data_IF_637895134590
#
_entry.id   IF_637895134590
#
_cell.length_a   1.000
_cell.length_b   1.000
_cell.length_c   1.000
_cell.angle_alpha   90.00
_cell.angle_beta   90.00
_cell.angle_gamma   90.00
#
_symmetry.space_group_name_H-M   'P 1'
#
loop_
_entity.id
_entity.type
_entity.pdbx_description
1 polymer ?
#
# COMPACT_ATOMS: atom_id res chain seq x y z
N UNK A 1 7.54 -29.43 -19.10
CA UNK A 1 7.19 -28.89 -17.71
C UNK A 1 5.65 -29.15 -17.20
N UNK A 2 6.08 -29.48 -15.58
CA UNK A 2 4.77 -30.12 -14.85
C UNK A 2 4.52 -29.24 -13.52
N UNK A 3 3.49 -29.57 -12.94
CA UNK A 3 2.88 -29.21 -11.43
C UNK A 3 3.93 -29.76 -10.76
N UNK A 4 4.57 -30.76 -11.38
CA UNK A 4 5.14 -31.78 -10.18
C UNK A 4 6.67 -32.66 -10.74
N UNK A 5 7.35 -32.66 -10.16
CA UNK A 5 9.11 -33.52 -10.78
C UNK A 5 8.38 -35.17 -10.95
N UNK A 6 8.80 -35.89 -11.76
CA UNK A 6 8.85 -37.54 -11.63
C UNK A 6 7.39 -38.20 -12.44
N UNK A 7 6.72 -36.63 -13.18
CA UNK A 7 5.78 -37.07 -13.96
C UNK A 7 5.74 -38.07 -15.13
N UNK A 8 7.06 -38.25 -16.11
CA UNK A 8 7.57 -38.40 -17.02
C UNK A 8 8.88 -39.07 -16.58
N UNK A 9 9.07 -40.41 -16.77
CA UNK A 9 10.28 -41.23 -16.34
C UNK A 9 11.58 -40.81 -17.66
N UNK A 10 12.74 -41.15 -17.13
CA UNK A 10 13.99 -39.96 -18.15
C UNK A 10 15.35 -40.73 -17.69
N UNK A 11 15.75 -41.81 -18.55
CA UNK A 11 16.80 -42.02 -17.67
C UNK A 11 18.28 -40.84 -17.66
N UNK A 12 18.53 -41.10 -16.28
CA UNK A 12 19.29 -39.97 -15.44
C UNK A 12 20.68 -39.26 -16.65
N UNK A 13 20.90 -40.40 -17.09
CA UNK A 13 22.10 -40.30 -18.24
C UNK A 13 21.58 -39.22 -19.48
N UNK A 14 20.37 -39.12 -19.39
CA UNK A 14 20.19 -37.56 -20.67
C UNK A 14 19.56 -36.25 -19.92
N UNK A 15 19.28 -36.26 -19.09
CA UNK A 15 19.20 -35.43 -18.44
C UNK A 15 20.45 -34.01 -18.56
N UNK A 16 20.42 -32.89 -18.93
CA UNK A 16 21.42 -32.09 -19.29
C UNK A 16 21.14 -31.00 -17.97
N UNK A 17 19.85 -31.09 -17.48
CA UNK A 17 19.35 -29.65 -16.53
C UNK A 17 18.21 -30.34 -15.88
N UNK A 18 18.31 -29.48 -14.65
CA UNK A 18 16.86 -29.80 -13.52
C UNK A 18 16.71 -28.38 -12.76
N UNK A 19 15.55 -27.97 -12.84
CA UNK A 19 15.25 -26.31 -12.37
C UNK A 19 13.95 -26.22 -12.22
N UNK A 20 13.67 -25.02 -11.59
CA UNK A 20 12.29 -24.87 -11.16
C UNK A 20 12.06 -23.05 -11.65
N UNK A 21 10.83 -22.91 -11.84
CA UNK A 21 10.76 -21.02 -12.01
C UNK A 21 10.35 -21.02 -10.43
N UNK A 22 10.92 -19.97 -10.64
CA UNK A 22 11.29 -18.78 -9.28
C UNK A 22 10.06 -17.45 -9.37
N UNK A 23 9.60 -16.73 -8.37
CA UNK A 23 9.02 -15.67 -8.37
C UNK A 23 9.22 -14.66 -9.79
N UNK A 24 8.08 -14.23 -10.85
CA UNK A 24 8.28 -13.63 -11.88
C UNK A 24 9.23 -13.97 -12.81
N UNK A 25 9.71 -15.33 -13.47
CA UNK A 25 10.64 -15.88 -13.89
C UNK A 25 9.90 -16.64 -15.27
N UNK A 26 10.06 -16.69 -16.62
CA UNK A 26 9.45 -17.38 -17.78
C UNK A 26 10.36 -18.47 -18.37
N UNK A 27 9.52 -19.37 -18.57
CA UNK A 27 10.28 -20.27 -19.77
C UNK A 27 9.74 -19.71 -21.14
N UNK A 28 10.15 -19.75 -22.14
CA UNK A 28 10.13 -19.69 -23.34
C UNK A 28 10.78 -21.00 -24.62
N UNK A 29 9.89 -21.41 -24.98
CA UNK A 29 10.66 -22.59 -26.26
C UNK A 29 10.18 -22.15 -27.44
N UNK A 30 11.04 -21.49 -28.54
CA UNK A 30 10.76 -20.93 -29.44
C UNK A 30 11.23 -22.24 -30.52
N UNK A 31 9.83 -22.81 -31.06
CA UNK A 31 9.34 -23.61 -32.06
C UNK A 31 10.50 -23.68 -33.45
N UNK A 32 10.35 -22.38 -33.84
CA UNK A 32 10.52 -22.06 -35.23
C UNK A 32 12.19 -21.90 -35.25
N UNK A 33 12.65 -21.06 -34.31
CA UNK A 33 14.26 -21.46 -34.11
C UNK A 33 14.69 -22.73 -33.00
N UNK A 34 13.84 -23.67 -33.12
CA UNK A 34 14.16 -24.72 -32.08
C UNK A 34 15.16 -23.93 -30.65
N UNK A 35 15.36 -22.82 -30.33
CA UNK A 35 15.95 -22.60 -29.07
C UNK A 35 15.02 -22.72 -27.44
N UNK A 36 16.12 -22.62 -26.74
CA UNK A 36 15.21 -22.42 -25.67
C UNK A 36 15.73 -21.01 -24.84
N UNK A 37 14.40 -20.16 -24.92
CA UNK A 37 14.58 -18.77 -24.79
C UNK A 37 14.92 -18.19 -23.23
N UNK A 38 16.27 -17.66 -22.85
CA UNK A 38 16.59 -17.24 -21.38
C UNK A 38 15.12 -16.07 -20.65
N UNK A 39 15.04 -16.09 -19.55
CA UNK A 39 13.88 -15.47 -19.19
C UNK A 39 14.17 -14.33 -19.42
N UNK A 40 15.47 -13.08 -18.84
CA UNK A 40 15.99 -12.01 -19.18
C UNK A 40 16.26 -11.74 -20.55
N UNK A 41 16.42 -12.47 -21.27
CA UNK A 41 16.36 -12.52 -23.35
C UNK A 41 14.77 -11.85 -23.86
N UNK A 42 13.89 -12.58 -23.35
CA UNK A 42 12.58 -12.51 -23.24
C UNK A 42 12.12 -11.44 -22.84
N UNK A 43 12.51 -10.37 -21.59
CA UNK A 43 12.16 -9.55 -20.99
C UNK A 43 12.95 -8.28 -21.96
N UNK A 44 14.10 -8.37 -22.08
CA UNK A 44 14.73 -7.47 -22.89
C UNK A 44 14.77 -7.55 -24.14
N UNK A 45 13.97 -8.32 -25.22
CA UNK A 45 13.64 -8.53 -26.11
C UNK A 45 11.71 -7.17 -26.12
N UNK A 46 10.82 -7.95 -25.35
CA UNK A 46 9.94 -7.23 -25.13
C UNK A 46 10.25 -6.18 -24.42
N UNK A 47 11.05 -5.39 -23.90
CA UNK A 47 11.31 -4.09 -22.80
C UNK A 47 11.82 -3.16 -24.67
N UNK A 48 12.49 -3.63 -25.48
CA UNK A 48 12.94 -3.07 -26.48
C UNK A 48 12.13 -2.26 -27.27
N UNK A 49 11.08 -3.23 -27.39
CA UNK A 49 10.06 -2.47 -28.65
C UNK A 49 9.18 -1.39 -28.61
N UNK A 50 9.46 -0.94 -27.50
CA UNK A 50 8.88 0.43 -27.68
C UNK A 50 9.81 1.40 -26.19
N UNK A 51 10.08 2.60 -26.54
CA UNK A 51 10.55 3.56 -25.55
C UNK A 51 10.53 3.54 -24.32
N UNK A 52 10.14 2.48 -23.40
CA UNK A 52 10.16 2.77 -22.17
C UNK A 52 10.39 4.04 -21.08
N UNK A 53 11.73 3.70 -21.08
CA UNK A 53 12.66 4.59 -20.37
C UNK A 53 12.03 6.15 -20.94
N UNK A 54 11.82 6.87 -22.17
CA UNK A 54 11.39 7.96 -22.36
C UNK A 54 9.93 8.44 -21.76
N UNK A 55 8.79 7.31 -21.80
CA UNK A 55 7.67 7.61 -21.68
C UNK A 55 7.37 7.54 -20.21
N UNK A 56 8.54 6.80 -19.30
CA UNK A 56 9.26 7.24 -17.99
C UNK A 56 8.92 8.48 -17.80
N UNK A 57 9.90 9.11 -18.62
CA UNK A 57 10.42 10.53 -18.08
C UNK A 57 9.11 11.65 -17.96
N UNK A 58 8.06 11.09 -18.31
CA UNK A 58 6.98 12.09 -18.41
C UNK A 58 6.45 12.15 -17.11
N UNK A 59 6.26 10.91 -16.37
CA UNK A 59 5.61 10.75 -15.59
C UNK A 59 6.10 11.79 -14.23
N UNK A 60 5.33 12.15 -13.77
CA UNK A 60 5.33 12.80 -12.33
C UNK A 60 5.33 12.45 -10.86
N UNK A 61 6.11 12.64 -10.24
CA UNK A 61 5.86 11.92 -8.77
C UNK A 61 5.25 12.95 -7.74
N UNK A 62 4.44 12.40 -6.99
CA UNK A 62 4.27 13.61 -5.88
C UNK A 62 5.60 14.23 -5.40
N UNK A 63 6.25 13.83 -5.38
CA UNK A 63 7.58 14.33 -5.01
C UNK A 63 7.81 16.10 -5.66
N UNK A 64 7.75 15.41 -7.04
CA UNK A 64 8.25 16.15 -8.33
C UNK A 64 7.51 17.48 -8.07
N UNK A 65 6.17 17.44 -7.87
CA UNK A 65 4.98 18.19 -7.35
C UNK A 65 5.37 19.17 -6.00
N UNK A 66 5.66 18.50 -5.07
CA UNK A 66 5.79 18.91 -3.81
C UNK A 66 7.20 19.95 -4.16
N UNK A 67 7.96 19.53 -4.93
CA UNK A 67 9.60 20.01 -5.08
C UNK A 67 9.22 21.26 -6.30
N UNK A 68 8.21 20.72 -6.97
CA UNK A 68 7.93 22.77 -7.82
C UNK A 68 6.52 23.48 -6.91
N UNK A 69 5.58 22.98 -5.87
CA UNK A 69 4.88 23.63 -5.41
C UNK A 69 5.69 24.07 -4.28
N UNK A 70 5.96 25.46 -4.80
CA UNK A 70 7.06 26.65 -3.86
C UNK A 70 6.45 26.90 -2.32
N UNK A 71 6.06 25.77 -1.64
CA UNK A 71 6.09 25.56 0.04
C UNK A 71 7.46 26.02 0.30
N UNK A 72 8.68 26.02 -1.07
CA UNK A 72 9.79 27.09 0.24
C UNK A 72 9.95 28.17 0.20
N UNK A 73 9.12 29.17 -0.07
CA UNK A 73 9.20 30.20 0.02
C UNK A 73 8.09 30.96 1.36
N UNK A 74 7.56 29.64 2.17
CA UNK A 74 6.53 30.22 3.29
C UNK A 74 7.30 28.74 4.30
N UNK A 75 8.10 28.43 3.75
CA UNK A 75 8.63 27.57 4.75
C UNK A 75 10.40 27.27 4.77
N UNK A 76 11.11 28.40 4.46
CA UNK A 76 12.69 28.58 4.92
C UNK A 76 13.10 28.00 6.33
N UNK A 77 11.68 28.21 7.48
CA UNK A 77 11.78 27.83 8.81
C UNK A 77 11.28 26.47 9.12
N UNK A 78 11.21 25.47 8.23
CA UNK A 78 11.08 23.82 8.68
C UNK A 78 9.62 23.53 9.31
N UNK A 79 8.71 24.75 9.13
CA UNK A 79 7.09 24.38 9.75
C UNK A 79 6.34 24.78 8.16
N UNK A 80 6.02 23.73 7.71
CA UNK A 80 4.96 23.39 6.84
C UNK A 80 3.46 23.77 7.38
N UNK A 81 3.54 25.09 7.78
CA UNK A 81 1.97 25.96 8.15
C UNK A 81 1.00 25.05 7.13
N UNK A 82 0.68 24.25 7.48
CA UNK A 82 -0.50 23.72 7.10
C UNK A 82 -1.88 24.68 7.39
N UNK A 83 -3.04 25.52 7.09
CA UNK A 83 -3.90 26.06 8.00
C UNK A 83 -4.71 25.33 8.79
N UNK A 84 -4.00 24.27 9.29
CA UNK A 84 -4.07 23.75 10.63
C UNK A 84 -3.95 24.68 11.42
N UNK A 85 -5.20 25.32 11.72
CA UNK A 85 -5.08 25.48 12.95
C UNK A 85 -3.35 26.66 13.82
N UNK A 86 -2.78 27.20 12.93
CA UNK A 86 -1.46 27.60 13.39
C UNK A 86 -1.44 28.46 14.42
N UNK A 87 -0.93 28.01 15.79
CA UNK A 87 -1.52 27.99 16.83
C UNK A 87 0.42 29.21 17.16
N UNK A 88 0.68 29.89 15.95
CA UNK A 88 2.10 30.91 16.66
C UNK A 88 1.32 32.14 16.67
N UNK A 89 1.83 32.87 17.22
CA UNK A 89 1.24 34.62 17.74
C UNK A 89 0.35 34.35 18.65
N UNK A 90 -0.35 33.24 19.19
CA UNK A 90 -1.70 33.56 19.75
C UNK A 90 -1.09 33.08 21.41
N UNK A 91 -1.38 33.81 22.53
CA UNK A 91 -1.61 33.57 24.31
C UNK A 91 -1.24 32.23 24.56
N UNK A 92 -0.80 31.27 25.26
CA UNK A 92 -0.86 29.91 25.86
C UNK A 92 -2.23 29.48 25.94
N UNK A 93 -2.88 31.00 26.77
CA UNK A 93 -4.46 30.64 26.92
C UNK A 93 -5.45 30.32 25.56
N UNK A 94 -5.28 30.80 24.54
CA UNK A 94 -5.76 30.64 23.47
C UNK A 94 -5.53 29.52 22.46
N UNK A 95 -4.14 29.36 23.08
CA UNK A 95 -4.07 28.24 22.12
C UNK A 95 -4.30 26.79 23.56
N UNK A 96 -4.67 26.79 24.48
CA UNK A 96 -5.14 25.73 25.62
C UNK A 96 -6.53 25.60 25.55
N UNK A 97 -7.41 26.97 24.55
CA UNK A 97 -8.64 26.97 24.50
C UNK A 97 -9.22 26.55 23.14
N UNK A 98 -8.19 26.33 22.20
CA UNK A 98 -8.53 25.43 21.10
C UNK A 98 -7.79 24.37 21.41
N UNK A 99 -7.04 23.84 21.95
CA UNK A 99 -6.53 23.10 21.90
C UNK A 99 -7.20 21.43 22.57
N UNK A 100 -8.11 22.36 23.34
CA UNK A 100 -9.20 21.41 23.68
C UNK A 100 -9.78 20.57 22.32
N UNK A 101 -9.42 19.85 21.97
CA UNK A 101 -9.51 18.95 20.69
C UNK A 101 -11.11 18.35 21.16
N UNK A 102 -11.20 18.30 22.03
CA UNK A 102 -12.47 17.35 22.56
C UNK A 102 -13.71 18.63 22.61
N UNK A 103 -13.23 19.68 22.31
CA UNK A 103 -14.53 20.80 22.28
C UNK A 103 -15.27 21.04 21.04
N UNK A 104 -14.11 20.07 20.03
CA UNK A 104 -14.18 20.42 18.26
C UNK A 104 -15.56 19.53 18.24
N UNK A 105 -16.39 20.43 17.92
CA UNK A 105 -18.22 19.97 17.49
C UNK A 105 -17.80 18.76 16.33
N UNK A 106 -17.17 19.35 15.15
CA UNK A 106 -16.73 18.58 14.27
C UNK A 106 -16.49 16.99 14.98
N UNK A 107 -15.04 16.70 15.84
CA UNK A 107 -15.09 15.20 16.22
C UNK A 107 -16.22 14.28 17.28
N UNK A 108 -17.48 14.54 17.82
CA UNK A 108 -18.55 13.75 18.00
C UNK A 108 -19.27 14.05 16.45
N UNK A 109 -19.15 14.66 15.66
CA UNK A 109 -20.01 14.47 14.27
C UNK A 109 -19.68 13.84 13.64
N UNK A 110 -18.36 13.48 13.44
CA UNK A 110 -17.48 12.34 12.63
C UNK A 110 -17.64 11.06 13.78
N UNK A 111 -18.23 10.88 15.14
CA UNK A 111 -18.09 10.01 16.04
C UNK A 111 -16.66 9.37 16.49
N UNK A 112 -15.82 10.35 16.49
CA UNK A 112 -14.69 10.45 17.14
C UNK A 112 -14.83 10.79 18.72
N UNK A 113 -15.16 9.52 19.55
CA UNK A 113 -14.74 9.68 21.31
C UNK A 113 -13.65 10.03 21.88
N UNK A 114 -13.52 10.59 22.84
CA UNK A 114 -12.31 10.07 23.95
C UNK A 114 -11.43 9.11 23.70
N UNK A 115 -12.74 7.74 24.07
CA UNK A 115 -11.99 7.03 23.67
C UNK A 115 -11.35 6.50 22.35
N UNK A 116 -12.07 6.56 21.55
CA UNK A 116 -11.25 6.33 20.26
C UNK A 116 -9.71 7.06 20.30
N UNK A 117 -10.05 8.74 20.32
CA UNK A 117 -8.51 9.24 20.51
C UNK A 117 -7.60 8.57 21.19
N UNK A 118 -7.81 8.20 22.40
CA UNK A 118 -7.18 7.32 23.99
C UNK A 118 -6.53 6.20 23.50
N UNK A 119 -7.24 5.27 22.80
CA UNK A 119 -6.71 4.13 22.69
C UNK A 119 -6.61 3.73 20.98
N UNK A 120 -6.71 4.53 20.41
CA UNK A 120 -6.20 4.09 18.40
C UNK A 120 -5.71 5.45 17.83
N UNK A 121 -5.83 6.61 18.10
CA UNK A 121 -4.96 7.29 17.71
C UNK A 121 -3.73 8.23 17.73
N UNK A 122 -4.01 7.85 19.51
CA UNK A 122 -2.47 8.60 20.28
C UNK A 122 -1.83 7.37 20.25
N UNK A 123 -2.21 5.95 20.53
CA UNK A 123 -0.80 5.36 20.18
C UNK A 123 -0.35 4.80 18.46
N UNK A 124 -1.15 5.14 17.55
CA UNK A 124 -0.53 5.67 16.20
C UNK A 124 0.56 7.24 15.81
N UNK A 125 -0.04 7.61 17.15
CA UNK A 125 0.97 8.89 16.93
C UNK A 125 2.05 8.86 17.79
N UNK A 126 2.40 8.03 18.92
CA UNK A 126 3.50 7.94 19.19
C UNK A 126 4.04 6.46 19.22
N UNK A 127 3.57 5.55 18.81
CA UNK A 127 4.36 4.46 18.47
C UNK A 127 4.56 4.26 16.84
N UNK A 128 4.22 5.02 16.28
CA UNK A 128 3.92 4.87 14.60
C UNK A 128 3.20 3.37 14.08
N UNK A 129 2.85 2.67 15.01
CA UNK A 129 1.96 1.43 14.78
C UNK A 129 0.27 1.26 14.92
N UNK A 130 -0.51 0.56 14.41
CA UNK A 130 -1.68 0.50 14.63
C UNK A 130 -1.83 0.08 16.40
N UNK A 131 -3.13 0.64 16.90
CA UNK A 131 -3.44 0.63 18.34
C UNK A 131 -3.27 -1.37 18.54
N UNK A 132 -2.67 -1.82 19.47
CA UNK A 132 -2.94 -3.54 19.63
C UNK A 132 -3.98 -2.94 20.58
N UNK A 133 -4.94 -4.05 20.95
CA UNK A 133 -6.04 -4.82 21.76
C UNK A 133 -5.70 -6.28 21.87
N UNK A 134 -6.77 -6.78 22.79
CA UNK A 134 -7.30 -7.94 22.94
C UNK A 134 -8.42 -8.54 23.21
N UNK A 135 -8.97 -9.89 23.26
CA UNK A 135 -10.11 -10.14 23.54
C UNK A 135 -11.17 -10.27 21.94
N UNK A 136 -11.93 -11.02 22.16
CA UNK A 136 -13.39 -10.21 20.92
C UNK A 136 -13.98 -9.52 21.15
N UNK A 137 -14.64 -8.59 19.69
CA UNK A 137 -15.48 -7.90 19.74
C UNK A 137 -16.70 -7.81 20.13
N UNK A 138 -17.36 -7.81 21.28
CA UNK A 138 -18.70 -8.27 21.82
C UNK A 138 -19.62 -6.97 21.72
N UNK A 139 -19.16 -5.85 20.16
CA UNK A 139 -20.46 -4.60 20.14
C UNK A 139 -21.51 -5.75 18.79
N UNK A 140 -22.43 -5.53 18.81
CA UNK A 140 -23.60 -5.83 18.13
C UNK A 140 -23.29 -5.28 16.89
N UNK A 141 -23.76 -6.50 15.94
CA UNK A 141 -23.56 -6.14 14.82
C UNK A 141 -23.97 -4.47 13.76
N UNK A 142 -23.51 -3.41 12.85
CA UNK A 142 -23.85 -2.60 12.86
C UNK A 142 -25.34 -2.47 13.05
N UNK A 143 -25.83 -3.45 12.41
CA UNK A 143 -27.21 -2.95 11.47
C UNK A 143 -28.19 -3.46 12.87
N UNK A 144 -27.71 -3.92 13.81
CA UNK A 144 -28.53 -4.35 14.85
C UNK A 144 -28.15 -3.34 16.25
N UNK A 145 -27.09 -2.45 15.84
CA UNK A 145 -26.70 -1.03 17.01
C UNK A 145 -27.69 -0.30 17.32
N UNK A 146 -28.28 -0.02 18.99
CA UNK A 146 -28.78 0.86 18.89
C UNK A 146 -28.41 2.62 18.94
N UNK A 147 -26.93 2.52 18.89
CA UNK A 147 -26.48 3.60 18.42
C UNK A 147 -26.41 3.94 16.75
N UNK A 148 -25.46 4.91 16.28
CA UNK A 148 -25.32 5.04 15.09
C UNK A 148 -23.75 4.91 14.60
N UNK A 149 -23.73 3.53 13.89
CA UNK A 149 -22.15 3.34 13.56
C UNK A 149 -21.77 3.92 12.21
N UNK A 150 -20.85 4.04 12.20
CA UNK A 150 -20.36 5.47 10.83
C UNK A 150 -20.06 3.57 9.76
N UNK A 151 -20.37 4.78 8.43
CA UNK A 151 -20.15 3.93 7.46
C UNK A 151 -19.56 2.89 7.47
N UNK A 152 -18.20 2.95 7.66
CA UNK A 152 -16.97 1.57 7.64
C UNK A 152 -17.36 0.71 8.32
N UNK A 153 -18.24 1.40 9.82
CA UNK A 153 -18.63 -0.27 10.63
C UNK A 153 -19.72 -1.34 9.75
N UNK A 154 -19.93 -1.06 8.87
CA UNK A 154 -20.18 -2.10 8.14
C UNK A 154 -19.78 -2.93 6.50
N UNK A 155 -19.10 -2.51 6.70
CA UNK A 155 -17.84 -3.44 5.78
C UNK A 155 -17.04 -4.16 6.50
N UNK A 156 -16.89 -5.11 6.06
CA UNK A 156 -16.18 -6.19 6.47
C UNK A 156 -14.98 -6.75 5.73
N UNK A 157 -13.73 -6.87 6.06
CA UNK A 157 -12.33 -6.64 5.36
C UNK A 157 -12.32 -8.69 4.95
N UNK A 158 -12.81 -9.02 3.77
CA UNK A 158 -12.34 -10.39 3.37
C UNK A 158 -10.65 -10.54 3.10
N UNK A 159 -11.10 -11.79 3.90
CA UNK A 159 -9.72 -12.50 3.60
C UNK A 159 -9.53 -13.51 3.33
N UNK A 160 -8.14 -14.22 2.42
CA UNK A 160 -7.74 -15.02 2.51
C UNK A 160 -8.04 -16.36 2.36
N UNK A 161 -8.56 -17.55 2.58
CA UNK A 161 -8.05 -18.65 3.54
C UNK A 161 -7.80 -19.94 2.45
N UNK A 162 -8.64 -21.27 2.59
CA UNK A 162 -7.72 -22.54 1.82
C UNK A 162 -7.37 -22.25 -0.27
N UNK A 163 -8.27 -21.47 -0.78
CA UNK A 163 -8.11 -20.68 -1.81
C UNK A 163 -6.49 -20.48 -2.48
N UNK A 164 -6.27 -19.80 -1.89
CA UNK A 164 -4.68 -18.68 -1.70
C UNK A 164 -4.47 -18.58 -0.44
N UNK A 165 -2.95 -18.34 -0.27
CA UNK A 165 -2.27 -17.81 0.87
C UNK A 165 -2.81 -16.64 1.18
N UNK A 166 -2.38 -15.88 2.26
CA UNK A 166 -2.17 -14.38 2.59
C UNK A 166 -0.41 -14.66 2.52
N UNK A 167 -0.65 -13.03 1.98
CA UNK A 167 1.05 -12.29 1.62
C UNK A 167 1.42 -12.16 3.60
N UNK A 168 2.80 -12.19 3.68
CA UNK A 168 3.43 -11.49 4.79
C UNK A 168 3.61 -9.53 4.77
N UNK A 169 2.87 -8.94 4.68
CA UNK A 169 2.71 -7.69 4.91
C UNK A 169 4.36 -7.22 5.00
N UNK A 170 5.02 -7.48 6.88
CA UNK A 170 6.48 -7.26 7.12
C UNK A 170 8.03 -8.22 5.92
N UNK A 171 7.70 -9.09 5.96
CA UNK A 171 8.97 -10.05 5.52
C UNK A 171 8.46 -9.82 4.20
N UNK A 172 7.56 -10.22 3.87
CA UNK A 172 7.74 -10.20 1.60
C UNK A 172 7.00 -8.38 1.52
N UNK A 173 7.55 -7.47 2.61
CA UNK A 173 6.72 -5.99 2.13
C UNK A 173 7.75 -5.82 0.15
N UNK A 174 8.64 -6.07 0.39
CA UNK A 174 9.50 -6.01 -1.08
C UNK A 174 8.50 -6.28 -2.16
N UNK A 175 7.41 -7.72 -2.18
CA UNK A 175 6.46 -7.52 -3.58
C UNK A 175 4.94 -7.13 -3.41
N UNK A 176 5.12 -6.22 -2.53
CA UNK A 176 3.85 -5.50 -1.85
C UNK A 176 3.88 -3.57 -2.80
N UNK A 177 2.79 -2.95 -3.16
CA UNK A 177 3.32 -1.49 -3.68
C UNK A 177 1.99 -0.93 -2.90
N UNK A 178 2.34 0.82 -2.72
CA UNK A 178 1.03 1.14 -2.55
C UNK A 178 1.02 2.71 -3.40
N UNK A 179 1.86 2.31 -4.30
CA UNK A 179 1.80 3.26 -5.64
C UNK A 179 0.69 3.48 -6.12
N UNK A 180 0.06 4.31 -6.44
CA UNK A 180 -1.12 4.90 -6.86
C UNK A 180 -1.21 6.04 -8.35
N UNK A 181 -1.12 5.33 -9.29
CA UNK A 181 -1.01 6.23 -10.43
C UNK A 181 -2.64 7.21 -10.80
N UNK A 182 -2.34 8.43 -10.65
CA UNK A 182 -3.50 9.49 -11.01
C UNK A 182 -3.55 10.07 -12.79
N UNK A 183 -4.66 9.55 -12.76
CA UNK A 183 -4.78 10.38 -14.67
C UNK A 183 -5.68 9.22 -14.79
N UNK A 184 -6.27 10.00 -16.52
CA UNK A 184 -6.77 8.92 -17.46
C UNK A 184 -5.95 7.38 -18.10
N UNK A 185 -6.79 6.29 -17.67
CA UNK A 185 -6.02 5.38 -18.39
C UNK A 185 -5.95 5.08 -19.84
N UNK A 186 -4.36 4.87 -20.39
CA UNK A 186 -4.27 4.56 -21.61
C UNK A 186 -4.73 3.65 -21.91
N UNK A 187 -4.74 3.41 -23.44
CA UNK A 187 -5.11 2.29 -24.49
C UNK A 187 -4.09 1.01 -23.53
N UNK A 188 -4.46 0.18 -23.58
CA UNK A 188 -3.69 -1.14 -23.25
C UNK A 188 -3.39 -2.05 -24.60
#
# INVERSE_FOLDING_TARGET
MASEVGVVDFPNEEIIARGRLKPGRMLLIDTEEQTIVKDEEIKLKIARKRPLAEWLKELFTIEDLRAAHTVSKLAKDGSFKRKAVLLEGRSEEEVERRAKVLEDRRLPLFAYTTETINLLLLPMVRTQKEALGSMGNDEPLACLSLYQPLIYGYFKQLFAQVTNPPIDPIREKIVMSLACPVGPEANI
#
